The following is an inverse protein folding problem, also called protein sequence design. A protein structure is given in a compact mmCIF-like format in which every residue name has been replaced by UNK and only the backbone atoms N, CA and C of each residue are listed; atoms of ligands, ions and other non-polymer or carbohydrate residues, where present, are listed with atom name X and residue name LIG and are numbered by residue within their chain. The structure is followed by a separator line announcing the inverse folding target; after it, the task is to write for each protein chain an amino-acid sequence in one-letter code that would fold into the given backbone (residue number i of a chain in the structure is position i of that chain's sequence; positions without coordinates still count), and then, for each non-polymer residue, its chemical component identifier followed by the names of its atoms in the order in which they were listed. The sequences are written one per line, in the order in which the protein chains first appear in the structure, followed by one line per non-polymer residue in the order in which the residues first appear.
data_IF_116554235193
#
_entry.id   IF_116554235193
#
_cell.length_a   1.000
_cell.length_b   1.000
_cell.length_c   1.000
_cell.angle_alpha   90.00
_cell.angle_beta   90.00
_cell.angle_gamma   90.00
#
_symmetry.space_group_name_H-M   'P 1'
#
loop_
_entity.id
_entity.type
_entity.pdbx_description
1 polymer ?
#
# COMPACT_ATOMS: atom_id res chain seq x y z
N UNK A 1 -0.44 23.37 10.35
CA UNK A 1 0.21 22.80 8.91
C UNK A 1 -1.03 22.13 8.36
N UNK A 2 -1.12 22.53 7.10
CA UNK A 2 -2.48 22.88 6.13
C UNK A 2 -2.75 21.41 5.83
N UNK A 3 -3.70 20.91 5.89
CA UNK A 3 -4.27 19.91 5.13
C UNK A 3 -4.34 19.93 4.01
N UNK A 4 -3.20 18.76 3.32
CA UNK A 4 -3.41 18.82 1.89
C UNK A 4 -4.46 18.61 1.32
N UNK A 5 -5.36 18.70 0.77
CA UNK A 5 -6.78 18.42 0.02
C UNK A 5 -6.06 18.03 -1.88
N UNK A 6 -5.45 17.19 -2.17
CA UNK A 6 -5.30 17.11 -3.26
C UNK A 6 -6.21 17.17 -4.42
N UNK A 7 -7.41 16.72 -4.18
CA UNK A 7 -8.78 16.50 -4.77
C UNK A 7 -9.19 17.74 -5.28
N UNK A 8 -8.94 18.35 -3.91
CA UNK A 8 -9.10 20.22 -3.87
C UNK A 8 -8.21 21.37 -4.38
N UNK A 9 -6.42 20.95 -4.70
CA UNK A 9 -5.46 20.82 -5.14
C UNK A 9 -5.98 21.20 -6.70
N UNK A 10 -6.77 19.86 -7.39
CA UNK A 10 -7.17 19.72 -8.68
C UNK A 10 -8.21 21.01 -8.75
N UNK A 11 -9.45 20.56 -8.17
CA UNK A 11 -10.66 21.23 -8.32
C UNK A 11 -9.93 22.98 -8.60
N UNK A 12 -9.19 23.66 -7.68
CA UNK A 12 -8.89 24.80 -7.77
C UNK A 12 -8.26 24.87 -8.80
N UNK A 13 -7.03 23.92 -9.45
CA UNK A 13 -6.30 24.33 -10.46
C UNK A 13 -7.42 24.15 -12.14
N UNK A 14 -8.39 23.19 -12.16
CA UNK A 14 -9.36 23.39 -13.07
C UNK A 14 -9.99 23.97 -13.03
N UNK A 15 -10.88 24.67 -11.99
CA UNK A 15 -11.89 25.66 -11.53
C UNK A 15 -11.75 26.81 -13.11
N UNK A 16 -11.15 27.59 -13.49
CA UNK A 16 -10.78 28.76 -14.58
C UNK A 16 -10.46 28.07 -15.68
N UNK A 17 -10.70 26.62 -15.62
CA UNK A 17 -10.04 25.96 -17.31
C UNK A 17 -11.41 25.40 -17.99
N UNK A 18 -11.74 25.89 -18.95
CA UNK A 18 -13.06 26.18 -19.54
C UNK A 18 -12.69 23.93 -20.21
N UNK A 19 -11.50 24.22 -20.85
CA UNK A 19 -11.83 22.49 -21.88
C UNK A 19 -11.66 21.37 -20.31
N UNK A 20 -11.28 21.43 -19.08
CA UNK A 20 -11.42 20.61 -18.46
C UNK A 20 -12.36 20.44 -17.36
N UNK A 21 -12.76 21.53 -17.30
CA UNK A 21 -14.06 22.00 -16.33
C UNK A 21 -15.05 20.83 -16.67
N UNK A 22 -15.56 20.34 -17.17
CA UNK A 22 -16.26 18.96 -17.69
C UNK A 22 -16.10 17.86 -17.32
N UNK A 23 -14.68 17.30 -17.27
CA UNK A 23 -14.13 16.56 -16.94
C UNK A 23 -13.36 16.14 -15.72
N UNK A 24 -13.74 17.53 -14.94
CA UNK A 24 -12.58 17.52 -13.66
C UNK A 24 -12.97 16.37 -12.53
N UNK A 25 -14.18 15.49 -12.53
CA UNK A 25 -14.73 14.32 -11.96
C UNK A 25 -13.80 13.25 -12.30
N UNK A 26 -13.81 13.11 -13.53
CA UNK A 26 -12.92 12.15 -14.14
C UNK A 26 -11.15 12.18 -14.40
N UNK A 27 -11.08 13.68 -14.13
CA UNK A 27 -9.43 13.75 -13.78
C UNK A 27 -8.82 13.34 -12.62
N UNK A 28 -9.88 13.46 -11.62
CA UNK A 28 -9.87 12.79 -9.74
C UNK A 28 -9.91 11.85 -10.31
N UNK A 29 -10.61 10.80 -10.41
CA UNK A 29 -10.66 9.40 -10.63
C UNK A 29 -9.38 9.04 -11.55
N UNK A 30 -8.92 9.30 -12.66
CA UNK A 30 -7.93 9.06 -13.21
C UNK A 30 -6.74 8.81 -12.46
N UNK A 31 -6.31 10.75 -11.77
CA UNK A 31 -5.07 10.27 -10.70
C UNK A 31 -5.38 9.55 -9.37
N UNK A 32 -6.51 9.24 -9.04
CA UNK A 32 -7.00 8.33 -7.93
C UNK A 32 -6.99 6.84 -8.11
N UNK A 33 -6.55 6.57 -9.60
CA UNK A 33 -6.17 5.07 -10.29
C UNK A 33 -4.85 4.92 -10.34
N UNK A 34 -4.51 5.78 -10.58
CA UNK A 34 -2.67 6.10 -10.74
C UNK A 34 -2.04 6.44 -9.50
N UNK A 35 -2.67 6.48 -8.61
CA UNK A 35 -1.96 6.55 -7.16
C UNK A 35 -2.29 4.98 -6.87
N UNK A 36 -3.35 4.50 -6.96
CA UNK A 36 -3.85 2.89 -6.96
C UNK A 36 -2.61 2.07 -7.38
N UNK A 37 -2.12 2.40 -8.67
CA UNK A 37 -1.46 1.40 -9.41
C UNK A 37 0.13 2.06 -9.40
N UNK A 38 0.19 3.10 -8.50
CA UNK A 38 1.58 3.44 -8.47
C UNK A 38 2.79 2.66 -7.67
N UNK A 39 3.79 1.96 -8.51
CA UNK A 39 4.90 1.37 -7.26
C UNK A 39 5.64 2.68 -6.72
N UNK A 40 6.15 1.91 -4.98
CA UNK A 40 6.61 2.71 -4.40
C UNK A 40 5.78 4.00 -4.30
N UNK A 41 5.18 3.77 -3.32
CA UNK A 41 4.82 5.42 -3.26
C UNK A 41 4.96 6.24 -2.16
N UNK A 42 6.04 5.69 -1.68
CA UNK A 42 7.02 6.82 -0.68
C UNK A 42 8.18 7.46 -1.80
N UNK A 43 8.46 7.29 -2.91
CA UNK A 43 9.07 7.84 -3.78
C UNK A 43 8.60 8.51 -4.75
N UNK A 44 7.18 8.33 -4.84
CA UNK A 44 6.28 8.97 -5.82
C UNK A 44 5.95 10.52 -5.45
N UNK A 45 5.72 11.34 -6.41
CA UNK A 45 5.14 12.84 -5.74
C UNK A 45 4.00 13.39 -6.70
N UNK A 46 3.03 13.74 -5.90
CA UNK A 46 2.16 14.72 -6.48
C UNK A 46 1.99 15.39 -6.16
N UNK A 47 1.13 16.85 -6.86
CA UNK A 47 0.60 18.29 -6.98
C UNK A 47 0.71 18.70 -7.95
N UNK A 48 0.67 20.61 -7.74
CA UNK A 48 0.03 20.88 -9.03
C UNK A 48 1.53 22.37 -8.88
N UNK A 49 1.47 22.60 -10.09
CA UNK A 49 2.35 24.22 -10.23
C UNK A 49 1.88 24.97 -11.78
N UNK A 50 2.08 25.86 -11.89
CA UNK A 50 1.51 26.73 -12.92
C UNK A 50 1.37 25.93 -14.55
N UNK A 51 2.00 24.75 -14.93
CA UNK A 51 2.25 24.29 -15.66
C UNK A 51 1.23 22.79 -16.07
N UNK A 52 1.08 21.95 -14.71
CA UNK A 52 0.81 20.70 -15.36
C UNK A 52 -0.35 20.17 -13.33
N UNK A 53 -1.03 19.28 -13.89
CA UNK A 53 -1.15 18.10 -12.22
C UNK A 53 -0.32 16.86 -12.96
N UNK A 54 0.87 16.58 -11.92
CA UNK A 54 1.54 15.78 -12.22
C UNK A 54 1.98 14.65 -11.52
N UNK A 55 1.69 13.44 -11.21
CA UNK A 55 2.60 12.53 -10.34
C UNK A 55 3.97 12.09 -11.37
N UNK A 56 5.24 12.06 -10.33
CA UNK A 56 5.81 11.86 -10.99
C UNK A 56 7.00 10.90 -9.69
N UNK A 57 8.37 10.62 -10.33
CA UNK A 57 9.88 10.28 -9.39
C UNK A 57 10.82 11.06 -10.00
N UNK A 58 12.02 11.14 -9.90
CA UNK A 58 13.37 11.46 -9.83
C UNK A 58 13.41 12.70 -10.67
N UNK A 59 12.11 13.40 -11.54
CA UNK A 59 11.65 13.80 -12.59
C UNK A 59 11.29 13.23 -13.82
N UNK A 60 10.97 11.74 -13.75
CA UNK A 60 10.42 11.01 -14.72
C UNK A 60 8.38 11.27 -14.41
N UNK A 61 7.86 11.41 -15.69
CA UNK A 61 6.65 11.26 -15.11
C UNK A 61 5.98 10.52 -14.81
N UNK A 62 4.70 9.71 -14.26
CA UNK A 62 4.00 8.44 -14.39
C UNK A 62 2.95 8.75 -14.85
N UNK A 63 1.83 9.74 -14.51
CA UNK A 63 1.00 10.39 -15.00
C UNK A 63 0.25 11.98 -15.17
N UNK A 64 0.09 12.61 -16.07
CA UNK A 64 0.33 14.01 -16.25
C UNK A 64 -0.85 15.02 -16.92
N UNK A 65 -1.60 15.93 -16.29
CA UNK A 65 -2.37 16.88 -16.81
C UNK A 65 -1.64 18.16 -16.95
N UNK A 66 -1.45 19.01 -18.84
CA UNK A 66 -0.70 19.59 -19.08
C UNK A 66 -1.66 20.72 -19.40
N UNK A 67 -0.72 21.73 -19.11
CA UNK A 67 -1.65 23.19 -19.30
C UNK A 67 -2.29 23.08 -20.82
N UNK A 68 -1.68 22.58 -21.58
CA UNK A 68 -1.80 22.26 -23.66
C UNK A 68 -2.79 21.35 -23.24
N UNK A 69 -3.15 20.85 -22.07
CA UNK A 69 -4.56 20.08 -22.09
C UNK A 69 -4.53 18.86 -22.56
N UNK A 70 -3.38 17.97 -22.46
CA UNK A 70 -2.83 16.91 -22.73
C UNK A 70 -2.55 15.76 -21.68
N UNK A 71 -3.32 14.78 -21.55
CA UNK A 71 -3.13 13.52 -20.50
C UNK A 71 -1.60 12.98 -20.93
N UNK A 72 -0.92 12.40 -20.27
CA UNK A 72 0.39 12.09 -20.41
C UNK A 72 0.08 10.87 -19.55
N UNK A 73 0.52 9.83 -19.94
CA UNK A 73 0.44 8.15 -19.09
C UNK A 73 1.70 7.37 -19.47
N UNK A 74 2.57 6.85 -18.57
CA UNK A 74 3.94 6.29 -18.53
C UNK A 74 3.20 4.83 -18.55
N UNK A 75 3.93 3.97 -19.64
CA UNK A 75 2.92 2.68 -19.93
C UNK A 75 4.45 1.72 -20.51
N UNK A 76 3.92 0.46 -19.82
CA UNK A 76 5.05 -0.81 -20.77
C UNK A 76 5.17 -1.54 -21.59
N UNK A 77 3.76 -1.50 -22.40
CA UNK A 77 3.37 -1.89 -23.73
C UNK A 77 2.75 -0.69 -24.46
N UNK A 78 2.75 -0.52 -25.87
CA UNK A 78 1.94 0.69 -26.77
C UNK A 78 0.40 -0.32 -26.65
N UNK A 79 -0.76 0.72 -26.46
CA UNK A 79 -2.23 0.70 -26.59
C UNK A 79 -2.33 1.84 -28.01
N UNK A 80 -3.29 1.07 -29.48
CA UNK A 80 -3.05 1.68 -30.53
C UNK A 80 -4.50 1.83 -30.62
N UNK A 81 -5.48 1.32 -30.03
CA UNK A 81 -6.89 1.08 -29.99
C UNK A 81 -7.62 1.85 -29.47
N UNK A 82 -7.15 3.18 -28.27
CA UNK A 82 -7.46 4.05 -27.65
C UNK A 82 -7.62 5.22 -28.48
N UNK A 83 -9.14 5.96 -29.09
CA UNK A 83 -9.23 7.22 -30.20
C UNK A 83 -8.48 7.90 -29.84
N UNK A 84 -8.04 8.87 -30.66
CA UNK A 84 -7.42 10.27 -30.59
C UNK A 84 -6.35 10.39 -29.34
N UNK A 85 -5.23 9.25 -29.77
CA UNK A 85 -4.13 8.71 -28.54
C UNK A 85 -2.88 8.88 -29.48
N UNK A 86 -2.12 9.12 -28.92
CA UNK A 86 -0.36 8.85 -29.75
C UNK A 86 0.25 8.05 -28.77
N UNK A 87 0.75 6.96 -29.20
CA UNK A 87 1.74 6.06 -28.28
C UNK A 87 3.19 6.08 -29.24
N UNK A 88 4.30 6.96 -27.98
CA UNK A 88 5.80 7.44 -27.97
C UNK A 88 6.66 6.91 -27.28
N UNK A 89 7.74 6.22 -27.75
CA UNK A 89 8.92 5.90 -26.97
C UNK A 89 8.69 7.11 -25.83
N UNK A 90 9.36 6.52 -24.76
CA UNK A 90 9.97 7.32 -23.70
C UNK A 90 11.52 7.34 -24.08
N UNK A 91 12.38 8.08 -24.27
CA UNK A 91 13.38 8.28 -24.90
C UNK A 91 14.76 7.91 -23.98
N UNK A 92 14.16 8.36 -23.20
CA UNK A 92 15.14 7.93 -21.42
C UNK A 92 15.35 6.31 -21.50
N UNK A 93 14.12 5.61 -21.65
CA UNK A 93 14.16 4.59 -21.48
C UNK A 93 14.69 3.14 -22.81
N UNK A 94 15.00 4.35 -23.60
CA UNK A 94 15.13 2.97 -25.40
C UNK A 94 16.58 2.15 -25.01
N UNK A 95 17.37 2.64 -24.06
CA UNK A 95 18.48 1.82 -23.31
C UNK A 95 18.19 0.90 -22.61
N UNK A 96 16.83 0.03 -22.10
CA UNK A 96 16.01 -1.48 -21.72
C UNK A 96 15.85 -2.03 -22.17
N UNK A 97 15.76 -3.42 -21.41
CA UNK A 97 15.61 -4.65 -21.90
C UNK A 97 14.35 -4.68 -23.05
N UNK A 98 13.35 -3.73 -22.59
CA UNK A 98 12.13 -3.44 -23.46
C UNK A 98 11.78 -1.74 -22.80
N UNK A 99 11.76 -0.63 -24.05
CA UNK A 99 11.27 0.41 -24.45
C UNK A 99 10.10 0.68 -23.23
N UNK A 100 9.76 1.76 -22.56
CA UNK A 100 8.42 2.36 -21.87
C UNK A 100 8.23 3.26 -23.09
N UNK A 101 6.47 3.10 -22.83
CA UNK A 101 5.52 4.11 -23.64
C UNK A 101 4.77 5.28 -23.17
N UNK A 102 5.15 6.28 -23.48
CA UNK A 102 4.02 7.60 -23.37
C UNK A 102 2.95 7.62 -24.07
N UNK A 103 1.54 7.50 -23.63
CA UNK A 103 0.67 7.07 -24.02
C UNK A 103 -0.33 8.83 -24.12
N UNK A 104 -0.20 9.48 -24.95
CA UNK A 104 -0.46 11.13 -24.83
C UNK A 104 -1.82 11.00 -25.75
N UNK A 105 -2.98 11.64 -24.76
CA UNK A 105 -4.29 12.31 -25.94
C UNK A 105 -4.49 13.39 -25.11
N UNK A 106 -5.23 14.56 -26.47
CA UNK A 106 -6.19 15.61 -26.06
C UNK A 106 -7.48 15.52 -26.03
N UNK A 107 -8.15 14.72 -25.68
CA UNK A 107 -9.55 14.40 -26.22
C UNK A 107 -9.97 13.62 -24.62
N UNK A 108 -10.30 14.14 -24.02
CA UNK A 108 -10.50 14.28 -22.56
C UNK A 108 -11.74 12.97 -22.27
N UNK A 109 -12.47 13.04 -23.12
CA UNK A 109 -13.20 12.17 -23.20
C UNK A 109 -12.67 10.68 -22.65
N UNK A 110 -11.62 10.35 -23.41
CA UNK A 110 -10.96 8.87 -23.51
C UNK A 110 -10.27 8.46 -21.75
N UNK A 111 -10.64 9.70 -21.15
CA UNK A 111 -10.49 9.52 -19.05
C UNK A 111 -11.24 8.19 -18.76
N UNK A 112 -12.42 8.34 -19.09
CA UNK A 112 -13.08 7.28 -18.87
C UNK A 112 -12.65 5.84 -19.41
N UNK A 113 -12.61 5.90 -20.48
CA UNK A 113 -11.50 4.41 -21.19
C UNK A 113 -10.59 4.44 -20.26
N UNK A 114 -9.56 5.18 -20.20
CA UNK A 114 -8.63 4.61 -19.47
C UNK A 114 -8.49 4.19 -18.43
N UNK A 115 -9.35 4.45 -17.41
CA UNK A 115 -9.87 4.73 -15.96
C UNK A 115 -10.36 2.92 -16.28
N UNK A 116 -11.81 2.93 -16.78
CA UNK A 116 -12.61 1.55 -16.74
C UNK A 116 -11.12 0.46 -17.56
N UNK A 117 -10.11 0.74 -18.30
CA UNK A 117 -9.31 -0.77 -18.73
C UNK A 117 -8.42 -1.47 -17.91
N UNK A 118 -8.47 -1.86 -17.07
CA UNK A 118 -7.57 -2.92 -16.27
C UNK A 118 -6.05 -3.39 -17.13
N UNK A 119 -6.00 -3.51 -18.31
CA UNK A 119 -4.90 -3.80 -19.27
C UNK A 119 -4.09 -2.42 -18.78
N UNK A 120 -4.87 -1.23 -19.06
CA UNK A 120 -4.25 0.16 -18.90
C UNK A 120 -3.09 -0.03 -17.75
N UNK A 121 -3.86 -0.17 -16.99
CA UNK A 121 -3.40 0.20 -15.25
C UNK A 121 -2.40 -1.08 -14.74
N UNK A 122 -2.26 -2.13 -15.14
CA UNK A 122 -1.57 -3.17 -15.13
C UNK A 122 -0.16 -2.87 -15.91
N UNK A 123 -0.51 -2.31 -17.04
CA UNK A 123 0.95 -2.06 -17.77
C UNK A 123 1.68 -0.65 -17.13
N UNK A 124 0.04 0.36 -16.66
CA UNK A 124 1.07 1.86 -15.78
C UNK A 124 1.85 1.01 -15.00
N UNK A 125 1.57 0.31 -13.65
CA UNK A 125 2.41 -0.95 -12.76
C UNK A 125 3.32 -1.21 -13.04
N UNK A 126 3.42 -1.86 -13.71
CA UNK A 126 4.63 -2.51 -14.75
C UNK A 126 5.67 -1.43 -15.20
N UNK A 127 5.41 -0.37 -15.58
CA UNK A 127 6.28 0.51 -16.13
C UNK A 127 6.78 1.34 -14.88
N UNK A 128 6.14 1.65 -13.87
CA UNK A 128 6.52 2.75 -12.44
C UNK A 128 7.61 1.57 -11.65
N UNK A 129 7.35 0.14 -12.03
CA UNK A 129 8.23 -0.79 -11.58
C UNK A 129 9.85 -0.73 -11.63
N UNK A 130 9.87 -0.76 -13.00
CA UNK A 130 10.96 -0.57 -13.99
C UNK A 130 11.76 0.41 -13.94
N UNK A 131 11.03 1.88 -13.77
CA UNK A 131 11.56 3.08 -13.39
C UNK A 131 12.33 2.82 -12.04
N UNK A 132 11.84 2.37 -11.08
CA UNK A 132 12.73 1.96 -9.98
C UNK A 132 14.15 1.12 -10.18
N UNK A 133 13.66 -0.18 -10.72
CA UNK A 133 14.53 -1.38 -10.90
C UNK A 133 15.65 -1.11 -11.52
N UNK A 134 15.06 0.48 -12.64
CA UNK A 134 16.41 0.55 -13.59
C UNK A 134 17.84 1.55 -13.12
N UNK A 135 17.59 2.04 -11.85
CA UNK A 135 18.55 3.18 -10.84
C UNK A 135 18.27 4.47 -11.37
N UNK A 136 17.37 4.65 -12.45
CA UNK A 136 17.31 6.20 -13.08
C UNK A 136 17.02 7.21 -12.70
N UNK A 137 16.14 6.71 -11.55
CA UNK A 137 15.63 7.33 -10.51
C UNK A 137 16.82 8.36 -9.69
N UNK A 138 17.59 9.74 -10.16
CA UNK A 138 18.49 10.29 -9.69
C UNK A 138 18.01 11.51 -8.80
N UNK A 139 19.10 11.83 -8.02
CA UNK A 139 18.51 12.66 -6.63
C UNK A 139 18.07 13.46 -6.99
N UNK A 140 17.49 13.76 -5.70
CA UNK A 140 15.93 14.80 -5.26
C UNK A 140 16.17 16.15 -6.02
N UNK A 141 15.10 16.83 -7.28
CA UNK A 141 15.41 17.64 -7.49
C UNK A 141 14.24 18.99 -7.12
N UNK A 142 14.92 19.50 -6.43
CA UNK A 142 14.05 20.61 -5.75
C UNK A 142 13.02 21.53 -6.47
N UNK A 143 13.07 21.82 -7.70
CA UNK A 143 12.30 22.32 -8.53
C UNK A 143 11.06 22.17 -8.96
N UNK A 144 10.87 20.79 -9.40
CA UNK A 144 10.08 19.36 -9.42
C UNK A 144 9.19 19.47 -8.07
N UNK A 145 10.16 18.85 -7.11
CA UNK A 145 9.18 18.73 -6.20
C UNK A 145 8.83 19.99 -5.48
N UNK A 146 8.81 21.14 -5.57
CA UNK A 146 8.34 21.98 -5.36
C UNK A 146 6.77 22.16 -4.94
N UNK A 147 6.22 22.37 -4.36
CA UNK A 147 4.35 21.93 -3.63
C UNK A 147 3.94 21.17 -4.57
N UNK A 148 4.53 19.86 -4.46
CA UNK A 148 4.63 18.35 -4.50
C UNK A 148 4.62 17.87 -3.38
N UNK A 149 3.54 16.58 -2.76
CA UNK A 149 3.78 15.47 -1.77
C UNK A 149 3.84 14.61 -2.23
N UNK A 150 4.90 13.65 -1.40
CA UNK A 150 5.00 12.32 -1.52
C UNK A 150 3.30 11.50 -1.46
N UNK A 151 3.18 10.59 -2.52
CA UNK A 151 2.21 10.01 -2.38
C UNK A 151 1.56 8.94 -0.84
N UNK A 152 3.32 8.64 -0.35
CA UNK A 152 3.51 8.45 0.90
C UNK A 152 2.48 9.85 1.97
N UNK A 153 2.38 10.26 1.79
CA UNK A 153 2.21 11.17 2.67
C UNK A 153 0.82 12.15 2.31
N UNK A 154 0.52 11.61 1.55
CA UNK A 154 -0.97 11.84 0.74
C UNK A 154 -1.59 10.60 1.68
N UNK A 155 -1.01 9.76 1.42
CA UNK A 155 -1.96 8.66 2.54
C UNK A 155 -1.75 8.31 3.79
N UNK A 156 -0.61 9.47 4.39
CA UNK A 156 -0.55 10.18 5.67
C UNK A 156 -0.87 11.21 6.45
N UNK A 157 -1.51 12.47 5.30
CA UNK A 157 -2.50 13.61 5.73
C UNK A 157 -4.02 12.71 5.47
N UNK A 158 -4.43 11.47 4.89
CA UNK A 158 -5.46 10.83 4.45
C UNK A 158 -5.93 9.77 5.66
N UNK A 159 -4.62 9.68 6.25
CA UNK A 159 -4.80 8.40 7.31
C UNK A 159 -5.76 8.12 8.54
N UNK A 160 -6.70 9.75 8.57
CA UNK A 160 -7.87 9.48 9.38
C UNK A 160 -9.10 9.51 8.60
N UNK A 161 -9.54 9.22 7.63
CA UNK A 161 -10.82 8.95 6.50
C UNK A 161 -10.89 8.10 5.56
N UNK A 162 -9.94 6.85 5.11
CA UNK A 162 -10.34 5.84 4.35
C UNK A 162 -10.93 4.50 5.68
N UNK A 163 -11.73 3.98 5.15
CA UNK A 163 -12.30 3.23 6.04
C UNK A 163 -11.35 1.79 5.54
N UNK A 164 -10.39 1.66 5.65
CA UNK A 164 -9.57 0.55 5.53
C UNK A 164 -9.48 -0.43 6.73
N UNK A 165 -10.63 -1.19 6.36
CA UNK A 165 -10.60 -2.30 7.60
C UNK A 165 -9.21 -3.12 8.07
N UNK A 166 -9.14 -2.22 9.56
CA UNK A 166 -8.10 -2.94 10.49
C UNK A 166 -7.80 -4.29 10.25
N UNK A 167 -6.63 -5.24 10.52
CA UNK A 167 -6.70 -6.26 10.74
C UNK A 167 -7.68 -7.21 11.39
N UNK A 168 -7.78 -5.96 12.57
CA UNK A 168 -8.98 -6.56 13.80
C UNK A 168 -10.50 -6.72 12.69
N UNK A 169 -10.84 -5.55 12.11
CA UNK A 169 -12.08 -5.62 11.83
C UNK A 169 -12.29 -6.38 10.71
N UNK A 170 -11.17 -7.04 9.95
CA UNK A 170 -11.50 -7.86 8.92
C UNK A 170 -11.44 -10.01 9.94
N UNK A 171 -10.58 -9.48 10.80
CA UNK A 171 -10.76 -11.23 11.46
C UNK A 171 -11.95 -10.83 12.02
N UNK A 172 -13.20 -9.82 12.46
CA UNK A 172 -14.43 -9.78 13.25
C UNK A 172 -15.10 -10.20 12.06
N UNK A 173 -15.28 -9.96 10.99
CA UNK A 173 -15.93 -10.11 10.12
C UNK A 173 -15.65 -11.74 9.34
N UNK A 174 -14.53 -12.13 9.39
CA UNK A 174 -14.44 -13.54 9.25
C UNK A 174 -15.46 -14.31 10.48
N UNK A 175 -15.15 -13.86 11.60
CA UNK A 175 -15.67 -14.73 12.50
C UNK A 175 -17.10 -14.48 12.80
N UNK A 176 -17.81 -13.39 12.05
CA UNK A 176 -19.11 -13.69 12.12
C UNK A 176 -20.14 -14.13 10.69
N UNK A 177 -18.72 -14.10 10.16
CA UNK A 177 -19.09 -15.11 8.79
C UNK A 177 -18.83 -16.30 8.69
N UNK A 178 -17.62 -16.80 9.87
CA UNK A 178 -17.76 -18.43 10.19
C UNK A 178 -19.02 -18.48 11.00
N UNK A 179 -19.26 -18.08 11.75
CA UNK A 179 -20.81 -18.63 12.69
C UNK A 179 -21.74 -18.55 11.71
N UNK A 180 -21.94 -17.76 10.96
CA UNK A 180 -23.22 -18.38 10.24
C UNK A 180 -22.76 -19.17 9.13
N UNK A 181 -21.59 -19.76 8.62
CA UNK A 181 -21.56 -20.52 7.95
C UNK A 181 -21.71 -21.77 9.37
N UNK A 182 -21.34 -21.97 10.41
CA UNK A 182 -21.52 -22.86 11.00
C UNK A 182 -22.81 -23.29 11.38
N UNK A 183 -23.81 -22.30 11.33
CA UNK A 183 -25.79 -22.53 10.92
C UNK A 183 -26.21 -23.74 9.85
N UNK A 184 -25.34 -23.66 9.12
CA UNK A 184 -25.56 -24.38 7.59
C UNK A 184 -25.36 -26.13 8.04
N UNK A 185 -26.21 -26.65 7.41
CA UNK A 185 -25.86 -28.67 7.22
C UNK A 185 -24.48 -28.26 6.93
N UNK A 186 -23.53 -29.69 7.47
CA UNK A 186 -22.61 -29.73 6.07
C UNK A 186 -22.86 -30.21 5.01
N UNK A 187 -23.89 -30.69 4.64
CA UNK A 187 -23.94 -31.07 2.87
C UNK A 187 -24.37 -29.68 2.69
N UNK A 188 -24.94 -29.10 2.98
CA UNK A 188 -25.08 -27.70 2.34
C UNK A 188 -23.97 -26.10 2.81
N UNK A 189 -22.75 -26.90 2.67
CA UNK A 189 -21.84 -26.06 3.03
C UNK A 189 -20.84 -26.51 1.68
N UNK A 190 -20.79 -27.91 1.52
CA UNK A 190 -19.90 -28.22 0.76
C UNK A 190 -20.78 -28.17 -0.79
N UNK A 191 -21.76 -27.96 -0.77
CA UNK A 191 -22.20 -27.60 -2.29
C UNK A 191 -21.92 -26.49 -2.42
N UNK A 192 -22.02 -25.43 -1.50
CA UNK A 192 -21.01 -23.66 -1.78
C UNK A 192 -19.48 -23.64 -2.00
N UNK A 193 -18.81 -24.43 -1.06
CA UNK A 193 -17.63 -24.91 -1.68
C UNK A 193 -17.48 -25.30 -3.01
N UNK A 194 -18.43 -26.40 -3.44
CA UNK A 194 -17.85 -26.52 -4.84
C UNK A 194 -18.73 -25.97 -5.86
N UNK A 195 -19.29 -24.80 -5.71
CA UNK A 195 -18.96 -23.53 -6.08
C UNK A 195 -18.47 -22.24 -6.40
N UNK A 196 -17.57 -22.16 -5.01
CA UNK A 196 -16.88 -21.44 -4.77
C UNK A 196 -15.43 -20.89 -5.58
N UNK A 197 -14.86 -20.01 -5.30
CA UNK A 197 -13.77 -19.61 -6.27
C UNK A 197 -12.78 -20.24 -5.00
N UNK A 198 -11.83 -21.19 -5.54
CA UNK A 198 -10.88 -21.84 -4.49
C UNK A 198 -9.38 -20.79 -4.14
N UNK A 199 -9.35 -20.01 -5.06
CA UNK A 199 -8.29 -18.65 -5.19
C UNK A 199 -9.16 -17.46 -4.18
N UNK A 200 -8.38 -17.35 -3.10
CA UNK A 200 -8.80 -16.29 -1.58
C UNK A 200 -8.52 -14.72 -2.56
N UNK A 201 -9.41 -13.82 -2.40
CA UNK A 201 -9.09 -12.79 -2.84
C UNK A 201 -7.78 -11.85 -1.58
N UNK A 202 -7.08 -11.10 -2.44
CA UNK A 202 -6.12 -10.57 -1.28
C UNK A 202 -6.02 -9.22 -1.37
N UNK A 203 -6.40 -8.54 -0.28
CA UNK A 203 -6.15 -7.24 0.58
C UNK A 203 -5.19 -6.88 1.19
N UNK A 204 -4.94 -5.55 0.95
CA UNK A 204 -3.87 -4.59 1.90
C UNK A 204 -4.25 -4.44 2.74
N UNK A 205 -3.78 -3.86 4.02
CA UNK A 205 -3.99 -3.50 5.46
C UNK A 205 -2.68 -3.08 5.73
N UNK A 206 -2.79 -1.60 6.41
CA UNK A 206 -1.80 -0.98 7.24
C UNK A 206 -1.56 -1.61 8.26
N UNK A 207 -0.94 -1.32 9.03
CA UNK A 207 -0.64 -1.52 10.61
C UNK A 207 1.01 -1.02 10.95
N UNK A 208 0.62 -0.35 12.46
CA UNK A 208 1.55 -0.02 12.93
C UNK A 208 2.30 -0.93 13.57
N UNK A 209 3.36 -0.66 13.69
CA UNK A 209 4.85 -2.11 14.29
C UNK A 209 5.45 -1.29 14.74
N UNK A 210 5.99 -1.38 16.07
CA UNK A 210 7.15 -1.04 16.90
C UNK A 210 8.44 -1.94 16.49
N UNK A 211 9.56 -0.81 16.49
CA UNK A 211 10.99 -0.99 16.16
C UNK A 211 11.14 -1.80 17.45
N UNK A 212 11.57 -2.98 18.19
CA UNK A 212 12.01 -3.35 19.11
C UNK A 212 13.66 -3.67 19.25
N UNK A 213 14.19 -3.59 20.62
CA UNK A 213 15.10 -3.05 20.89
C UNK A 213 15.80 -5.09 20.93
N UNK A 214 16.63 -5.49 19.87
CA UNK A 214 16.88 -6.42 19.72
C UNK A 214 17.44 -6.99 21.33
N UNK A 215 18.72 -6.13 21.77
CA UNK A 215 18.98 -6.17 23.16
C UNK A 215 18.11 -7.01 24.46
N UNK A 216 16.78 -6.39 24.32
CA UNK A 216 16.00 -6.84 25.29
C UNK A 216 15.38 -7.96 24.65
N UNK A 217 14.96 -8.26 23.69
CA UNK A 217 14.84 -9.81 23.01
C UNK A 217 15.88 -10.92 23.43
N UNK A 218 17.07 -10.82 22.68
CA UNK A 218 17.89 -11.82 23.38
C UNK A 218 18.26 -11.98 24.40
N UNK A 219 18.29 -10.57 26.05
CA UNK A 219 18.38 -10.40 27.45
C UNK A 219 17.44 -11.78 27.46
N UNK A 220 16.06 -11.38 27.29
CA UNK A 220 14.73 -12.21 27.84
C UNK A 220 14.87 -13.79 27.35
N UNK A 221 15.18 -13.89 26.09
CA UNK A 221 15.66 -15.41 25.83
C UNK A 221 16.02 -16.40 26.69
N UNK A 222 17.46 -15.32 27.00
CA UNK A 222 18.90 -16.23 27.52
C UNK A 222 18.21 -16.56 28.99
N UNK A 223 18.11 -15.14 29.52
CA UNK A 223 17.34 -15.48 31.39
C UNK A 223 16.32 -16.80 31.31
N UNK A 224 15.43 -16.82 30.25
CA UNK A 224 14.19 -17.77 30.16
C UNK A 224 15.01 -19.00 29.62
N UNK A 225 16.14 -18.91 29.07
CA UNK A 225 16.92 -20.90 29.57
C UNK A 225 15.83 -21.49 28.80
N UNK A 226 14.94 -21.38 27.53
CA UNK A 226 13.88 -21.79 26.73
C UNK A 226 12.95 -22.27 27.99
N UNK A 227 12.74 -22.27 29.26
CA UNK A 227 11.43 -22.64 29.84
C UNK A 227 10.28 -20.95 29.93
N UNK A 228 8.83 -21.26 29.62
CA UNK A 228 7.90 -20.63 29.57
C UNK A 228 8.29 -19.63 30.75
N UNK A 229 8.24 -18.09 31.11
CA UNK A 229 8.57 -17.48 32.40
C UNK A 229 6.92 -17.86 33.23
N UNK A 230 6.03 -17.87 32.45
CA UNK A 230 4.32 -18.29 32.90
C UNK A 230 3.79 -20.07 33.51
N UNK A 231 4.04 -20.33 32.44
CA UNK A 231 3.58 -21.90 32.27
C UNK A 231 4.59 -22.86 33.11
N UNK A 232 5.55 -22.65 33.32
CA UNK A 232 7.11 -22.83 33.64
C UNK A 232 7.31 -24.52 32.90
N UNK A 233 6.94 -24.50 31.60
CA UNK A 233 7.17 -25.34 30.96
C UNK A 233 8.21 -25.22 29.65
N UNK A 234 8.99 -26.14 29.27
CA UNK A 234 10.07 -25.90 28.23
C UNK A 234 9.31 -25.54 26.93
N UNK A 235 9.79 -24.53 26.27
CA UNK A 235 9.91 -24.74 24.53
C UNK A 235 9.24 -25.45 23.97
N UNK A 236 7.62 -25.24 22.92
CA UNK A 236 7.35 -26.31 22.28
C UNK A 236 8.63 -26.97 21.42
N UNK A 237 9.16 -26.66 21.12
CA UNK A 237 9.87 -27.08 19.62
C UNK A 237 11.58 -26.44 20.18
N UNK A 238 12.31 -27.16 19.38
CA UNK A 238 13.45 -25.74 18.66
C UNK A 238 13.46 -25.29 17.23
N UNK A 239 14.03 -24.47 17.19
CA UNK A 239 14.37 -23.37 15.60
C UNK A 239 14.81 -24.36 14.68
N UNK A 240 14.64 -25.01 13.41
CA UNK A 240 15.40 -25.45 12.65
C UNK A 240 16.54 -24.35 12.15
N UNK A 241 16.44 -23.00 12.00
CA UNK A 241 17.35 -22.29 11.66
C UNK A 241 18.91 -21.83 12.25
N UNK A 242 18.70 -22.37 13.55
CA UNK A 242 19.55 -21.75 14.64
C UNK A 242 19.64 -22.90 15.88
N UNK A 243 18.46 -23.98 15.95
CA UNK A 243 18.71 -24.93 17.17
C UNK A 243 18.21 -24.44 18.31
N UNK A 244 18.13 -23.09 18.51
CA UNK A 244 17.51 -22.33 20.15
C UNK A 244 15.90 -23.18 20.08
N UNK A 245 15.93 -22.69 21.65
CA UNK A 245 14.28 -23.00 21.62
C UNK A 245 13.36 -22.06 21.40
N UNK A 246 12.19 -22.59 21.36
CA UNK A 246 11.21 -21.75 20.73
C UNK A 246 10.57 -20.64 21.46
N UNK A 247 10.68 -19.52 21.80
CA UNK A 247 10.16 -18.78 22.77
C UNK A 247 9.53 -17.39 22.07
N UNK A 248 8.62 -16.33 23.04
CA UNK A 248 7.87 -15.03 22.41
C UNK A 248 7.94 -14.12 23.20
N UNK A 249 8.84 -13.17 22.91
CA UNK A 249 9.45 -12.13 24.25
C UNK A 249 7.74 -11.30 23.63
N UNK A 250 7.25 -11.31 25.34
CA UNK A 250 6.18 -10.27 25.14
C UNK A 250 6.32 -9.11 26.05
N UNK A 251 5.79 -8.10 25.90
CA UNK A 251 5.39 -7.06 27.11
C UNK A 251 4.82 -6.81 27.56
N UNK A 252 4.86 -6.85 29.24
CA UNK A 252 4.20 -6.94 30.35
C UNK A 252 2.88 -5.47 30.23
N UNK A 253 3.83 -4.59 30.09
CA UNK A 253 2.78 -3.29 29.87
C UNK A 253 3.15 -3.07 28.15
N UNK A 254 2.10 -3.28 27.30
CA UNK A 254 1.92 -3.19 25.71
C UNK A 254 2.89 -1.82 25.03
N UNK A 255 3.71 -2.08 24.55
CA UNK A 255 4.13 -0.72 24.12
C UNK A 255 3.30 0.55 23.15
N UNK A 256 1.89 -0.25 23.15
CA UNK A 256 0.94 -0.02 22.23
C UNK A 256 0.08 1.29 23.56
N UNK A 257 0.27 0.71 24.59
CA UNK A 257 -0.45 1.75 26.15
C UNK A 257 0.83 2.69 26.64
N UNK A 258 2.05 2.80 25.94
CA UNK A 258 3.31 3.21 26.29
C UNK A 258 4.44 2.28 27.13
N UNK A 259 4.32 1.18 27.33
CA UNK A 259 5.13 0.38 28.32
C UNK A 259 6.55 0.76 27.61
N UNK A 260 7.58 0.58 28.64
CA UNK A 260 8.92 0.62 27.87
C UNK A 260 9.46 -0.92 27.33
N UNK A 261 10.58 -0.22 26.30
CA UNK A 261 11.31 -1.85 25.83
C UNK A 261 12.20 -2.00 26.44
N UNK A 262 12.15 -2.57 27.91
CA UNK A 262 13.43 -2.47 28.64
C UNK A 262 13.26 -4.37 28.79
N UNK A 263 13.87 -4.94 29.68
CA UNK A 263 13.61 -6.28 30.02
C UNK A 263 12.95 -6.86 31.16
N UNK A 264 12.88 -5.73 32.29
CA UNK A 264 11.92 -5.74 33.16
C UNK A 264 10.71 -5.83 32.78
N UNK A 265 9.75 -4.93 31.75
CA UNK A 265 9.09 -4.91 30.99
C UNK A 265 8.71 -6.41 30.33
N UNK A 266 9.24 -6.85 29.83
CA UNK A 266 9.54 -8.26 28.73
C UNK A 266 9.45 -9.32 29.74
N UNK A 267 8.74 -10.53 29.15
CA UNK A 267 8.63 -11.55 29.53
C UNK A 267 8.76 -13.01 28.37
N UNK A 268 9.26 -13.85 28.28
CA UNK A 268 9.32 -14.90 27.10
C UNK A 268 8.56 -15.78 27.69
N UNK A 269 7.31 -16.02 26.81
CA UNK A 269 6.46 -16.69 26.56
C UNK A 269 6.23 -18.26 25.13
N UNK A 270 6.04 -19.18 25.83
CA UNK A 270 5.61 -19.83 25.05
C UNK A 270 4.18 -19.70 24.06
N UNK A 271 4.11 -19.81 23.02
CA UNK A 271 2.72 -19.34 22.00
C UNK A 271 1.52 -19.82 22.58
N UNK A 272 1.28 -20.58 23.45
CA UNK A 272 -0.18 -20.69 24.13
C UNK A 272 0.16 -19.64 25.16
N UNK A 273 0.83 -19.22 25.76
CA UNK A 273 1.01 -18.89 27.06
C UNK A 273 0.87 -17.26 26.49
N UNK A 274 1.38 -16.64 25.23
CA UNK A 274 1.68 -15.34 24.96
C UNK A 274 -0.44 -15.32 23.83
N UNK A 275 -0.67 -16.16 23.37
CA UNK A 275 -2.14 -16.24 23.03
C UNK A 275 -2.74 -15.84 24.24
N UNK A 276 -2.80 -16.34 25.32
CA UNK A 276 -3.61 -16.23 26.22
C UNK A 276 -3.29 -15.31 27.15
N UNK A 277 -2.25 -13.99 27.24
CA UNK A 277 -2.01 -12.70 27.32
C UNK A 277 -2.92 -11.85 26.62
N UNK A 278 -2.96 -12.00 25.26
CA UNK A 278 -3.41 -11.44 24.49
C UNK A 278 -4.70 -11.60 24.40
N UNK A 279 -5.23 -12.55 24.37
CA UNK A 279 -6.93 -12.86 24.35
C UNK A 279 -7.58 -13.81 25.35
N UNK A 280 -6.73 -13.94 26.46
CA UNK A 280 -7.63 -14.89 27.57
C UNK A 280 -8.03 -13.56 28.75
N UNK A 281 -9.02 -14.20 29.57
CA UNK A 281 -9.67 -13.60 30.97
C UNK A 281 -8.86 -13.16 31.80
N UNK A 282 -7.44 -14.02 31.91
CA UNK A 282 -6.49 -13.70 32.67
C UNK A 282 -5.60 -13.51 31.89
N UNK A 283 -5.78 -11.88 31.94
CA UNK A 283 -3.85 -11.40 31.61
C UNK A 283 -3.37 -11.65 32.75
N UNK A 284 -1.82 -10.99 32.46
CA UNK A 284 -0.76 -11.78 34.05
C UNK A 284 -1.19 -11.06 35.15
#
# INVERSE_FOLDING_TARGET
MTDFNWKYEIQQWTEKKRKIKPFQADLVDFFEIAFKNTAFPDKALFGTNDYSISLLTGGIFFAAYTREGIIWLLLDRQFKDIPNSDSKIVKSTKNFSKPLFWLETEDLSNLKILIDRQEVWDSFKFATERIYDSKMVTSHRDHIAKNKITLADFYSNGLQNLPSKTILEIETELQEKVKQAKKLSRKKRQEILAKSNPKPTKTTVRQTVFYRNQYVIAEVLDRAKGICERCKKSAPFIRDNDNSPYLEVHHKTPLAEGGDDIEENAIALCPNCHRQAHYGKTTY
#
